data_IF_038392304418
#
_entry.id   IF_038392304418
#
_cell.length_a   1.000
_cell.length_b   1.000
_cell.length_c   1.000
_cell.angle_alpha   90.00
_cell.angle_beta   90.00
_cell.angle_gamma   90.00
#
_symmetry.space_group_name_H-M   'P 1'
#
loop_
_entity.id
_entity.type
_entity.pdbx_description
1 polymer ?
#
# COMPACT_ATOMS: atom_id res chain seq x y z
N UNK A 1 -3.55 7.30 -23.08
CA UNK A 1 -2.06 7.35 -23.63
C UNK A 1 -1.44 8.98 -23.29
N UNK A 2 -1.95 9.94 -23.71
CA UNK A 2 -0.80 10.78 -22.81
C UNK A 2 -1.39 11.16 -21.64
N UNK A 3 -2.40 11.23 -21.20
CA UNK A 3 -2.76 11.44 -19.66
C UNK A 3 -1.93 10.38 -18.51
N UNK A 4 -1.72 8.98 -19.20
CA UNK A 4 -1.43 8.24 -18.26
C UNK A 4 0.21 8.34 -17.86
N UNK A 5 1.05 8.65 -19.09
CA UNK A 5 2.29 9.30 -19.50
C UNK A 5 2.36 9.83 -18.71
N UNK A 6 2.19 11.45 -18.07
CA UNK A 6 2.46 12.20 -17.50
C UNK A 6 2.18 11.89 -15.62
N UNK A 7 1.47 10.94 -15.40
CA UNK A 7 1.68 10.31 -14.07
C UNK A 7 2.64 9.66 -13.90
N UNK A 8 3.24 8.85 -14.79
CA UNK A 8 4.48 7.45 -14.53
C UNK A 8 5.42 8.90 -14.49
N UNK A 9 5.78 9.85 -15.33
CA UNK A 9 6.45 10.86 -15.23
C UNK A 9 7.02 11.41 -14.10
N UNK A 10 5.81 11.85 -13.28
CA UNK A 10 5.61 12.47 -11.90
C UNK A 10 6.36 11.27 -11.26
N UNK A 11 5.72 10.00 -11.09
CA UNK A 11 6.60 8.90 -10.47
C UNK A 11 7.85 8.64 -10.22
N UNK A 12 8.42 8.51 -11.59
CA UNK A 12 9.24 8.74 -12.01
C UNK A 12 10.86 9.62 -11.60
N UNK A 13 9.98 10.96 -11.27
CA UNK A 13 10.61 12.52 -10.79
C UNK A 13 10.82 12.29 -9.23
N UNK A 14 9.51 11.69 -8.69
CA UNK A 14 9.21 12.13 -6.94
C UNK A 14 10.58 10.86 -6.81
N UNK A 15 10.41 9.58 -7.26
CA UNK A 15 11.28 8.78 -6.63
C UNK A 15 12.85 8.69 -7.35
N UNK A 16 13.41 9.84 -8.01
CA UNK A 16 14.25 10.52 -7.82
C UNK A 16 14.70 11.09 -6.29
N UNK A 17 13.66 11.92 -6.26
CA UNK A 17 14.03 13.22 -5.41
C UNK A 17 14.50 12.27 -4.03
N UNK A 18 13.50 11.23 -3.81
CA UNK A 18 13.06 10.55 -2.20
C UNK A 18 14.50 10.27 -2.46
N UNK A 19 15.74 9.90 -3.34
CA UNK A 19 17.16 9.26 -3.16
C UNK A 19 18.09 10.16 -2.43
N UNK A 20 17.60 10.87 -2.08
CA UNK A 20 18.45 12.04 -1.27
C UNK A 20 17.62 13.46 -0.22
N UNK A 21 16.35 13.03 -0.74
CA UNK A 21 16.08 13.87 0.18
C UNK A 21 14.42 13.49 0.70
N UNK A 22 14.08 13.92 1.83
CA UNK A 22 12.72 13.19 2.56
C UNK A 22 11.38 13.78 1.78
N UNK A 23 10.31 12.50 1.81
CA UNK A 23 9.33 13.22 1.42
C UNK A 23 8.72 14.45 1.98
N UNK A 24 8.67 14.83 3.38
CA UNK A 24 8.81 16.33 3.53
C UNK A 24 8.85 17.26 2.91
N UNK A 25 10.29 17.26 2.75
CA UNK A 25 10.77 18.53 2.14
C UNK A 25 10.76 18.69 0.45
N UNK A 26 10.35 17.13 -0.25
CA UNK A 26 10.22 17.53 -1.52
C UNK A 26 8.61 18.13 -1.70
N UNK A 27 8.85 19.29 -2.82
CA UNK A 27 7.64 20.26 -3.21
C UNK A 27 7.45 19.76 -4.93
N UNK A 28 5.83 20.39 -4.96
CA UNK A 28 5.53 19.93 -6.61
C UNK A 28 6.36 20.64 -7.23
N UNK A 29 7.02 21.80 -6.90
CA UNK A 29 7.97 22.56 -7.80
C UNK A 29 8.91 21.56 -8.34
N UNK A 30 9.46 20.98 -7.14
CA UNK A 30 11.16 19.99 -7.48
C UNK A 30 10.18 18.77 -8.34
N UNK A 31 9.57 18.17 -8.35
CA UNK A 31 8.83 17.09 -8.85
C UNK A 31 8.73 17.58 -10.34
N UNK A 32 7.73 18.22 -10.67
CA UNK A 32 7.92 19.06 -11.94
C UNK A 32 8.90 19.35 -12.74
N UNK A 33 10.11 20.24 -11.89
CA UNK A 33 11.83 20.60 -12.77
C UNK A 33 11.85 19.52 -13.41
N UNK A 34 11.97 18.16 -12.82
CA UNK A 34 12.37 17.20 -13.82
C UNK A 34 11.47 16.41 -14.59
N UNK A 35 10.63 16.94 -15.04
CA UNK A 35 9.59 15.98 -16.25
C UNK A 35 9.29 16.97 -17.75
N UNK A 36 9.44 18.15 -17.53
CA UNK A 36 9.51 19.25 -18.54
C UNK A 36 7.97 19.45 -18.67
N UNK A 37 7.43 18.96 -17.78
CA UNK A 37 5.98 18.92 -17.47
C UNK A 37 5.80 20.41 -16.30
N UNK A 38 4.09 21.20 -16.58
CA UNK A 38 3.75 22.21 -15.49
C UNK A 38 3.29 22.06 -14.53
N UNK A 39 3.39 22.71 -13.48
CA UNK A 39 2.65 22.44 -12.13
C UNK A 39 0.94 22.58 -12.53
N UNK A 40 0.54 23.08 -12.98
CA UNK A 40 -1.11 22.96 -13.83
C UNK A 40 -1.48 21.50 -14.46
N UNK A 41 -0.67 21.22 -15.00
CA UNK A 41 -0.54 19.71 -15.35
C UNK A 41 -0.60 18.64 -13.98
N UNK A 42 0.59 18.73 -13.13
CA UNK A 42 0.34 18.34 -12.19
C UNK A 42 -0.61 18.24 -10.95
N UNK A 43 -1.62 19.37 -11.05
CA UNK A 43 -2.76 19.56 -10.08
C UNK A 43 -3.66 19.14 -11.03
N UNK A 44 -3.77 18.88 -12.28
CA UNK A 44 -4.99 18.10 -12.84
C UNK A 44 -5.00 16.81 -12.44
N UNK A 45 -4.27 16.06 -12.28
CA UNK A 45 -3.64 14.52 -11.84
C UNK A 45 -3.42 14.54 -10.41
N UNK A 46 -3.00 15.12 -9.75
CA UNK A 46 -2.57 14.54 -8.46
C UNK A 46 -3.20 15.90 -7.87
N UNK A 47 -3.73 16.04 -6.19
CA UNK A 47 -4.04 16.95 -5.06
C UNK A 47 -2.70 17.28 -4.84
N UNK A 48 -1.84 16.72 -4.10
CA UNK A 48 -0.61 16.89 -3.93
C UNK A 48 0.30 15.87 -4.22
N UNK A 49 1.81 16.01 -3.35
CA UNK A 49 2.38 14.79 -3.80
C UNK A 49 1.90 13.65 -2.89
N UNK A 50 1.67 13.64 -1.98
CA UNK A 50 0.80 12.12 -1.34
C UNK A 50 0.17 11.40 -1.80
N UNK A 51 -1.44 12.40 -2.47
CA UNK A 51 -1.95 11.41 -3.75
C UNK A 51 -1.22 10.96 -5.12
N UNK A 52 0.44 11.36 -5.31
CA UNK A 52 1.01 11.21 -5.86
C UNK A 52 1.92 9.82 -5.44
N UNK A 53 2.09 9.91 -4.46
CA UNK A 53 2.71 8.70 -3.92
C UNK A 53 1.60 7.58 -3.28
N UNK A 54 0.19 7.91 -3.41
CA UNK A 54 -0.62 6.63 -3.18
C UNK A 54 -1.08 6.28 -4.18
N UNK A 55 -1.21 6.99 -5.44
CA UNK A 55 -1.37 6.04 -6.69
C UNK A 55 -0.25 5.47 -7.86
N UNK A 56 0.69 5.73 -7.09
CA UNK A 56 1.55 4.63 -7.50
C UNK A 56 1.80 3.24 -6.95
N UNK A 57 1.28 3.55 -5.42
CA UNK A 57 1.38 2.51 -4.19
C UNK A 57 -0.05 1.62 -4.88
N UNK A 58 -0.85 2.10 -5.06
CA UNK A 58 -1.93 1.07 -5.75
C UNK A 58 -1.75 0.62 -7.06
N UNK A 59 -1.46 1.31 -8.27
CA UNK A 59 -0.68 0.63 -9.32
C UNK A 59 -0.03 -1.01 -9.19
N UNK A 60 0.68 -1.09 -7.73
CA UNK A 60 1.50 -2.08 -7.16
C UNK A 60 0.31 -2.94 -6.34
N UNK A 61 -0.53 -2.57 -5.29
CA UNK A 61 -1.25 -2.83 -4.67
C UNK A 61 -2.11 -3.51 -5.30
N UNK A 62 -3.20 -3.13 -6.37
CA UNK A 62 -3.47 -3.52 -7.13
C UNK A 62 -3.23 -4.78 -8.25
N UNK A 63 -2.48 -4.95 -8.55
CA UNK A 63 -1.73 -5.93 -9.36
C UNK A 63 -1.58 -7.36 -8.33
N UNK A 64 -1.24 -7.39 -6.58
CA UNK A 64 -1.31 -8.43 -5.63
C UNK A 64 -2.86 -8.71 -5.28
N UNK A 65 -3.57 -7.60 -4.95
CA UNK A 65 -4.88 -7.77 -4.04
C UNK A 65 -6.01 -8.09 -5.35
N UNK A 66 -6.00 -7.90 -6.55
CA UNK A 66 -7.23 -8.21 -7.55
C UNK A 66 -6.89 -9.74 -8.00
N UNK A 67 -5.19 -10.35 -7.61
CA UNK A 67 -5.15 -11.48 -7.98
C UNK A 67 -5.59 -12.82 -6.53
N UNK A 68 -5.35 -11.98 -5.39
CA UNK A 68 -5.54 -12.92 -4.33
C UNK A 68 -7.50 -13.56 -4.04
N UNK A 69 -7.24 -15.00 -3.96
CA UNK A 69 -8.40 -15.35 -3.87
C UNK A 69 -9.14 -15.82 -5.10
N UNK A 70 -8.44 -15.90 -6.12
CA UNK A 70 -8.67 -15.84 -7.86
C UNK A 70 -7.86 -16.46 -8.22
N UNK A 71 -6.36 -16.23 -8.48
CA UNK A 71 -5.19 -16.59 -8.81
C UNK A 71 -3.88 -16.81 -7.90
N UNK A 72 -4.23 -16.38 -6.93
CA UNK A 72 -3.01 -16.58 -5.70
C UNK A 72 -3.79 -16.59 -4.29
N UNK A 73 -3.34 -17.23 -3.69
CA UNK A 73 -3.43 -17.31 -2.10
C UNK A 73 -3.53 -16.01 -1.03
N UNK A 74 -3.71 -16.16 -0.48
CA UNK A 74 -3.68 -14.16 1.26
C UNK A 74 -1.59 -14.80 1.04
N UNK A 75 -0.97 -15.84 0.98
CA UNK A 75 0.52 -15.93 1.29
C UNK A 75 1.24 -14.89 0.07
N UNK A 76 1.00 -16.04 -1.26
CA UNK A 76 1.37 -15.59 -2.59
C UNK A 76 1.27 -13.97 -2.47
N UNK A 77 0.05 -13.31 -2.49
CA UNK A 77 -0.46 -12.09 -2.62
C UNK A 77 0.45 -11.42 -1.88
N UNK A 78 0.77 -11.60 -0.10
CA UNK A 78 1.31 -10.91 0.41
C UNK A 78 2.80 -10.18 0.32
N UNK A 79 3.73 -12.16 -0.27
CA UNK A 79 5.19 -12.29 -0.46
C UNK A 79 5.46 -11.01 -2.01
N UNK A 80 3.87 -11.14 -3.12
CA UNK A 80 4.18 -10.72 -4.28
C UNK A 80 4.42 -8.78 -3.28
N UNK A 81 3.33 -8.33 -3.14
CA UNK A 81 3.21 -6.96 -1.91
C UNK A 81 4.81 -7.18 -1.63
N UNK A 82 5.64 -7.44 -1.12
CA UNK A 82 6.52 -7.26 0.02
C UNK A 82 7.88 -7.16 -0.70
N UNK A 83 7.51 -8.16 -1.96
CA UNK A 83 8.69 -8.32 -2.81
C UNK A 83 8.93 -6.91 -3.44
N UNK A 84 7.73 -6.28 -3.72
CA UNK A 84 7.48 -4.94 -4.89
C UNK A 84 8.12 -4.06 -3.92
N UNK A 85 7.46 -4.23 -2.19
CA UNK A 85 8.33 -3.06 -1.80
C UNK A 85 9.77 -3.18 -1.26
N UNK A 86 9.85 -3.98 -1.56
CA UNK A 86 12.06 -4.76 -1.73
C UNK A 86 12.35 -3.76 -2.93
N UNK A 87 11.44 -4.14 -3.91
CA UNK A 87 12.10 -3.65 -5.44
C UNK A 87 12.19 -2.03 -5.19
N UNK A 88 11.55 -1.47 -4.94
CA UNK A 88 11.07 -0.25 -4.60
C UNK A 88 11.89 0.66 -3.10
N UNK A 89 12.77 -0.41 -2.56
CA UNK A 89 13.01 0.20 -1.34
C UNK A 89 13.13 1.54 -0.51
N UNK A 90 13.88 2.18 -1.35
CA UNK A 90 14.40 3.64 -1.39
C UNK A 90 12.84 4.28 -1.20
N UNK A 91 12.26 4.21 -2.06
CA UNK A 91 10.79 4.98 -1.91
C UNK A 91 10.01 4.47 -0.93
N UNK A 92 9.67 3.34 -0.77
CA UNK A 92 8.73 2.75 0.11
C UNK A 92 8.97 3.30 1.75
N UNK A 93 10.59 2.92 1.94
CA UNK A 93 11.52 3.17 3.25
C UNK A 93 11.19 4.68 3.91
N UNK A 94 11.32 5.75 2.85
CA UNK A 94 11.12 7.41 2.89
C UNK A 94 9.21 7.11 2.45
N UNK A 95 8.29 6.81 2.04
CA UNK A 95 6.92 6.96 1.91
C UNK A 95 6.46 7.05 3.73
N UNK A 96 7.08 5.73 3.92
CA UNK A 96 6.47 5.30 5.23
C UNK A 96 6.85 5.72 6.18
N UNK A 97 8.02 6.32 6.61
CA UNK A 97 8.16 7.89 7.44
C UNK A 97 7.47 8.82 7.67
N UNK A 98 6.68 8.88 7.01
CA UNK A 98 5.66 9.65 6.61
C UNK A 98 4.97 10.10 7.65
N UNK A 99 4.48 11.28 8.45
CA UNK A 99 3.40 11.27 9.51
C UNK A 99 2.02 12.18 8.72
N UNK A 100 2.18 12.72 7.86
CA UNK A 100 1.01 13.10 7.15
C UNK A 100 -0.52 12.23 6.95
N UNK A 101 -1.35 13.08 7.51
CA UNK A 101 -2.84 12.51 7.52
C UNK A 101 -3.27 11.91 6.19
N UNK A 102 -2.18 11.98 4.81
CA UNK A 102 -2.27 11.50 3.61
C UNK A 102 -1.18 10.47 3.37
N UNK A 103 -1.10 10.08 4.54
CA UNK A 103 0.30 8.91 4.29
C UNK A 103 -0.13 7.68 3.67
N UNK A 104 1.26 7.13 3.18
CA UNK A 104 1.01 5.66 2.30
C UNK A 104 0.62 4.88 3.72
N UNK A 105 0.75 5.26 4.72
CA UNK A 105 0.33 4.02 5.92
C UNK A 105 -0.92 4.45 6.03
N UNK A 106 -1.46 5.51 6.06
CA UNK A 106 -3.16 5.56 5.78
C UNK A 106 -3.54 5.30 4.99
N UNK A 107 -3.41 5.13 4.01
CA UNK A 107 -4.05 4.81 2.25
C UNK A 107 -3.68 3.60 2.56
N UNK A 108 -2.63 2.27 2.86
CA UNK A 108 -2.73 1.05 2.41
C UNK A 108 -3.28 0.28 3.64
N UNK A 109 -3.81 1.49 5.42
CA UNK A 109 -4.96 0.71 5.98
C UNK A 109 -6.46 1.02 5.40
N UNK A 110 -6.57 1.73 5.10
CA UNK A 110 -7.95 1.90 4.06
C UNK A 110 -8.18 1.35 3.41
N UNK A 111 -7.03 0.53 2.06
CA UNK A 111 -7.36 -0.24 1.14
C UNK A 111 -7.32 -1.81 1.78
N UNK A 112 -6.68 -1.88 2.75
CA UNK A 112 -6.21 -3.74 3.05
C UNK A 112 -8.28 -3.75 4.33
N UNK A 113 -8.40 -2.45 4.71
CA UNK A 113 -9.48 -3.17 5.48
C UNK A 113 -10.83 -3.12 4.52
N UNK A 114 -10.78 -1.96 3.33
CA UNK A 114 -12.06 -2.43 2.60
C UNK A 114 -11.65 -3.71 1.66
N UNK A 115 -10.44 -4.25 1.18
CA UNK A 115 -10.30 -5.58 0.69
C UNK A 115 -10.77 -6.63 1.69
N UNK A 116 -10.83 -6.51 2.88
CA UNK A 116 -10.76 -7.72 3.73
C UNK A 116 -12.62 -7.52 4.16
N UNK A 117 -13.04 -6.46 4.67
CA UNK A 117 -14.47 -6.28 4.51
C UNK A 117 -14.98 -6.64 3.61
N UNK A 118 -14.73 -6.43 1.85
CA UNK A 118 -15.50 -6.96 0.81
C UNK A 118 -15.16 -8.48 0.82
N UNK A 119 -14.18 -9.64 0.97
CA UNK A 119 -14.09 -10.84 1.50
C UNK A 119 -15.24 -11.33 2.20
N UNK A 120 -15.22 -10.87 3.65
CA UNK A 120 -16.40 -10.82 4.72
C UNK A 120 -17.74 -10.77 3.82
N UNK A 121 -18.10 -9.95 3.63
CA UNK A 121 -19.10 -9.96 3.02
C UNK A 121 -19.80 -10.41 1.48
N UNK A 122 -18.35 -10.81 0.54
CA UNK A 122 -18.90 -11.92 -0.30
C UNK A 122 -19.26 -12.97 0.72
N UNK A 123 -18.40 -13.47 1.39
CA UNK A 123 -18.30 -15.28 1.72
C UNK A 123 -19.55 -15.42 3.08
N UNK A 124 -20.14 -13.93 3.56
CA UNK A 124 -21.25 -14.08 4.76
C UNK A 124 -22.55 -13.50 4.51
N UNK A 125 -22.22 -12.77 2.43
CA UNK A 125 -23.82 -12.35 2.40
C UNK A 125 -24.26 -11.18 3.09
N UNK A 126 -23.09 -11.05 4.31
CA UNK A 126 -23.75 -9.41 5.28
C UNK A 126 -22.73 -8.58 5.25
N UNK A 127 -22.52 -7.62 5.88
CA UNK A 127 -21.32 -6.95 6.30
C UNK A 127 -21.01 -7.76 7.70
N UNK A 128 -19.55 -7.30 7.85
CA UNK A 128 -19.17 -7.74 9.21
C UNK A 128 -20.23 -7.00 10.22
N UNK A 129 -20.04 -8.14 11.50
CA UNK A 129 -20.72 -7.26 12.64
C UNK A 129 -19.52 -6.50 13.42
N UNK A 130 -20.41 -5.55 14.56
CA UNK A 130 -19.22 -4.99 14.92
C UNK A 130 -18.25 -5.50 15.77
N UNK A 131 -18.02 -6.44 16.42
CA UNK A 131 -17.15 -7.16 17.17
C UNK A 131 -16.28 -7.62 16.20
N UNK A 132 -16.37 -8.08 15.30
CA UNK A 132 -16.00 -8.79 13.63
C UNK A 132 -15.02 -7.21 13.24
N UNK A 133 -15.56 -6.17 12.97
CA UNK A 133 -15.39 -5.10 12.59
C UNK A 133 -14.12 -4.61 13.87
N UNK A 134 -14.59 -4.76 14.71
CA UNK A 134 -13.52 -4.24 15.55
C UNK A 134 -11.92 -5.22 15.29
N UNK A 135 -12.27 -6.30 15.71
CA UNK A 135 -11.00 -7.20 15.36
C UNK A 135 -10.15 -7.02 14.16
N UNK A 136 -11.13 -6.45 12.64
CA UNK A 136 -10.65 -7.15 12.06
C UNK A 136 -9.74 -5.51 11.45
N UNK A 137 -10.51 -3.95 12.13
CA UNK A 137 -9.70 -2.51 12.30
C UNK A 137 -8.16 -3.03 12.82
N UNK A 138 -8.49 -3.94 14.62
CA UNK A 138 -7.13 -4.46 15.13
C UNK A 138 -6.12 -4.62 14.62
N UNK A 139 -6.67 -5.94 13.86
CA UNK A 139 -5.74 -6.18 13.06
C UNK A 139 -5.12 -6.08 11.55
N UNK A 140 -6.04 -5.22 11.12
CA UNK A 140 -4.83 -4.16 9.92
C UNK A 140 -4.32 -3.20 10.09
N UNK A 141 -4.49 -2.30 11.71
CA UNK A 141 -3.69 -1.35 11.99
C UNK A 141 -2.13 -1.67 12.39
N UNK A 142 -2.62 -3.30 13.03
CA UNK A 142 -1.28 -4.26 13.53
C UNK A 142 -0.38 -4.27 12.72
N UNK A 143 -0.71 -5.04 11.59
CA UNK A 143 -0.17 -5.68 9.94
C UNK A 143 0.32 -4.16 9.43
N UNK A 144 -0.26 -3.18 9.04
CA UNK A 144 0.33 -2.05 8.45
C UNK A 144 1.41 -1.35 8.91
N UNK A 145 0.91 -0.91 10.52
CA UNK A 145 2.01 -0.36 11.19
C UNK A 145 3.56 -1.45 11.00
N UNK A 146 3.59 -2.98 11.46
CA UNK A 146 4.51 -3.60 11.19
C UNK A 146 5.28 -3.76 9.70
N UNK A 147 4.31 -3.77 8.83
CA UNK A 147 5.01 -3.44 7.32
C UNK A 147 5.91 -2.37 7.37
N UNK A 148 5.29 -1.01 7.81
CA UNK A 148 5.81 0.19 8.18
C UNK A 148 7.30 0.20 8.75
N UNK A 149 7.03 -0.56 9.59
CA UNK A 149 8.46 -0.64 10.46
C UNK A 149 9.16 -1.71 10.08
N UNK A 150 9.01 -2.68 9.53
CA UNK A 150 9.81 -3.26 8.26
C UNK A 150 10.64 -2.68 7.46
N UNK A 151 9.95 -1.69 6.40
CA UNK A 151 10.24 -1.05 5.34
C UNK A 151 11.23 -0.28 6.02
N UNK A 152 10.85 0.42 7.22
CA UNK A 152 11.80 1.65 7.30
C UNK A 152 12.91 1.28 8.13
N UNK A 153 13.21 0.31 9.01
CA UNK A 153 13.85 -0.59 9.38
C UNK A 153 14.71 -1.13 8.60
N UNK A 154 15.11 -1.21 6.89
CA UNK A 154 16.08 -1.73 6.00
C UNK A 154 15.28 -3.01 5.55
N UNK A 155 13.98 -3.70 6.12
CA UNK A 155 13.71 -4.97 5.31
C UNK A 155 14.93 -6.21 5.91
N UNK A 156 14.74 -6.01 6.90
CA UNK A 156 15.80 -7.38 7.09
C UNK A 156 15.35 -8.55 7.00
N UNK A 157 14.07 -8.93 7.74
CA UNK A 157 13.14 -10.26 7.52
C UNK A 157 13.14 -10.47 5.45
N UNK A 158 12.69 -11.98 5.53
CA UNK A 158 12.41 -12.09 4.15
C UNK A 158 10.70 -11.79 4.17
N UNK A 159 10.13 -11.58 2.69
CA UNK A 159 9.30 -11.34 1.97
C UNK A 159 8.42 -12.29 2.79
N UNK A 160 8.69 -13.56 2.54
CA UNK A 160 7.56 -14.45 2.88
C UNK A 160 7.83 -15.18 4.50
N UNK A 161 8.87 -14.60 5.32
CA UNK A 161 8.66 -14.66 6.68
C UNK A 161 8.37 -13.92 7.31
N UNK A 162 7.48 -12.30 6.72
CA UNK A 162 7.08 -11.75 6.95
C UNK A 162 5.54 -11.75 6.64
N UNK A 163 5.28 -12.24 5.82
CA UNK A 163 3.54 -13.04 4.93
C UNK A 163 3.40 -14.23 6.01
N UNK A 164 4.39 -14.90 6.50
CA UNK A 164 3.86 -16.13 7.22
C UNK A 164 3.55 -15.34 9.14
N UNK A 165 4.22 -14.79 9.21
CA UNK A 165 4.49 -13.88 10.24
C UNK A 165 3.27 -13.16 10.54
N UNK A 166 2.81 -12.75 9.39
CA UNK A 166 1.31 -11.52 9.38
C UNK A 166 0.13 -12.89 9.31
N UNK A 167 -0.09 -13.64 8.70
CA UNK A 167 -0.94 -14.85 8.76
C UNK A 167 -0.84 -15.67 9.82
N UNK A 168 0.26 -15.65 10.66
CA UNK A 168 -0.12 -16.81 12.09
C UNK A 168 -0.54 -15.51 12.89
N UNK A 169 -0.40 -14.32 12.60
CA UNK A 169 -1.17 -13.23 13.80
C UNK A 169 -2.77 -12.78 13.29
N UNK A 170 -2.94 -13.75 12.33
CA UNK A 170 -4.20 -13.43 11.63
C UNK A 170 -5.25 -14.17 13.06
N UNK A 171 -6.40 -13.27 13.77
CA UNK A 171 -6.80 -13.94 14.94
C UNK A 171 -8.02 -14.36 14.11
N UNK A 172 -8.21 -16.12 14.98
CA UNK A 172 -8.90 -17.44 14.69
C UNK A 172 -10.35 -16.88 14.01
N UNK A 173 -10.80 -16.00 14.79
CA UNK A 173 -12.46 -15.26 14.07
C UNK A 173 -12.39 -14.68 12.58
N UNK A 174 -11.37 -14.07 12.03
CA UNK A 174 -10.99 -13.89 10.93
C UNK A 174 -10.33 -14.37 9.58
N UNK A 175 -9.82 -15.23 10.59
CA UNK A 175 -9.25 -17.00 9.93
C UNK A 175 -10.20 -17.23 8.65
N UNK A 176 -11.34 -17.82 9.47
CA UNK A 176 -12.98 -18.49 9.70
C UNK A 176 -13.18 -17.85 8.72
N UNK A 177 -13.18 -16.50 8.26
CA UNK A 177 -14.31 -15.57 7.15
C UNK A 177 -13.02 -15.48 6.34
N UNK A 178 -11.84 -15.38 5.86
CA UNK A 178 -10.95 -14.91 4.95
C UNK A 178 -10.11 -15.64 4.50
N UNK A 179 -9.96 -16.88 5.16
CA UNK A 179 -8.92 -18.16 4.59
C UNK A 179 -9.48 -18.89 3.36
N UNK A 180 -11.11 -19.47 3.67
CA UNK A 180 -12.07 -19.71 2.60
C UNK A 180 -11.96 -19.07 1.23
N UNK A 181 -11.87 -18.06 1.46
CA UNK A 181 -11.72 -17.35 0.13
C UNK A 181 -10.69 -16.73 -0.52
N UNK A 182 -9.43 -17.14 0.34
CA UNK A 182 -8.32 -16.75 0.24
C UNK A 182 -7.14 -17.61 0.05
N UNK A 183 -7.41 -19.00 -0.51
CA UNK A 183 -6.79 -20.36 -1.02
C UNK A 183 -6.92 -20.55 -2.52
#
# INVERSE_FOLDING_TARGET
>A
METEGAKYKFAESIKRLMKTDSLERITVTDIVSNTGLSRQTFYRHFRDKYDLVNWYFDILAGQCFDAMGVTLTLREGLILKFDFIRREAVFFSQAFRSTDCNSIEQHDYRFILDFYTNIIRKHTRRPPTDDIRFILELYCHGSISMTADWAVTGMQKSSESLADDLIAALPQRLAVLLLPELH
#
